data_IF_798775778534
#
_entry.id   IF_798775778534
#
_cell.length_a   1.000
_cell.length_b   1.000
_cell.length_c   1.000
_cell.angle_alpha   90.00
_cell.angle_beta   90.00
_cell.angle_gamma   90.00
#
_symmetry.space_group_name_H-M   'P 1'
#
loop_
_entity.id
_entity.type
_entity.pdbx_description
1 polymer ?
#
# COMPACT_ATOMS: atom_id res chain seq x y z
N UNK A 1 16.03 14.80 -2.99
CA UNK A 1 15.66 15.16 -2.02
C UNK A 1 16.98 16.50 -2.07
N UNK A 2 17.88 16.15 -2.86
CA UNK A 2 19.10 17.08 -2.86
C UNK A 2 18.86 18.30 -3.80
N UNK A 3 18.14 18.22 -5.14
CA UNK A 3 18.02 19.08 -5.30
C UNK A 3 16.63 20.43 -5.09
N UNK A 4 17.28 21.67 -5.04
CA UNK A 4 16.47 23.17 -4.21
C UNK A 4 15.15 23.02 -4.86
N UNK A 5 14.31 23.47 -4.40
CA UNK A 5 13.00 23.74 -4.76
C UNK A 5 12.66 24.68 -6.06
N UNK A 6 13.69 25.85 -5.64
CA UNK A 6 13.11 26.48 -7.15
C UNK A 6 13.86 26.21 -7.94
N UNK A 7 15.04 25.21 -8.91
CA UNK A 7 15.17 24.46 -9.34
C UNK A 7 14.08 23.58 -10.03
N UNK A 8 13.29 22.71 -9.69
CA UNK A 8 12.03 22.00 -9.35
C UNK A 8 11.28 22.83 -9.77
N UNK A 9 10.73 23.73 -9.37
CA UNK A 9 9.62 24.53 -9.80
C UNK A 9 9.56 24.98 -10.85
N UNK A 10 10.79 25.58 -11.38
CA UNK A 10 11.63 25.82 -12.97
C UNK A 10 10.99 24.75 -13.84
N UNK A 11 11.59 23.83 -13.38
CA UNK A 11 11.79 22.59 -14.22
C UNK A 11 10.59 22.06 -14.09
N UNK A 12 9.63 21.96 -13.50
CA UNK A 12 8.08 21.07 -13.60
C UNK A 12 7.57 22.30 -14.32
N UNK A 13 7.15 23.86 -14.04
CA UNK A 13 6.64 24.78 -15.19
C UNK A 13 7.15 24.78 -16.36
N UNK A 14 8.61 24.35 -16.93
CA UNK A 14 8.88 24.07 -18.24
C UNK A 14 7.97 23.06 -18.60
N UNK A 15 8.30 21.67 -18.13
CA UNK A 15 7.51 20.45 -18.40
C UNK A 15 6.35 20.55 -18.79
N UNK A 16 5.61 21.17 -18.21
CA UNK A 16 3.88 21.36 -17.83
C UNK A 16 3.51 22.18 -19.21
N UNK A 17 4.27 23.45 -19.32
CA UNK A 17 3.80 24.15 -20.54
C UNK A 17 4.30 23.58 -22.18
N UNK A 18 4.56 22.40 -22.10
CA UNK A 18 4.71 21.72 -23.11
C UNK A 18 3.42 21.11 -24.01
N UNK A 19 3.08 21.87 -24.96
CA UNK A 19 1.82 21.60 -25.66
C UNK A 19 1.32 20.12 -25.48
N UNK A 20 0.16 19.94 -25.33
CA UNK A 20 -0.82 18.63 -26.21
C UNK A 20 -0.15 17.30 -24.88
N UNK A 21 0.41 17.82 -23.89
CA UNK A 21 1.48 17.25 -22.59
C UNK A 21 0.03 16.92 -21.41
N UNK A 22 -0.16 15.53 -21.24
CA UNK A 22 -1.01 15.79 -20.15
C UNK A 22 0.50 14.77 -18.92
N UNK A 23 1.10 15.69 -18.15
CA UNK A 23 2.71 14.80 -17.58
C UNK A 23 1.95 14.37 -16.00
N UNK A 24 2.19 13.54 -15.51
CA UNK A 24 2.21 12.70 -14.27
C UNK A 24 4.18 13.37 -13.62
N UNK A 25 3.95 14.17 -12.69
CA UNK A 25 5.67 14.22 -12.04
C UNK A 25 5.30 13.48 -10.60
N UNK A 26 6.60 12.59 -10.90
CA UNK A 26 6.76 11.65 -9.64
C UNK A 26 8.40 12.19 -8.82
N UNK A 27 8.05 12.48 -7.96
CA UNK A 27 9.73 12.80 -6.88
C UNK A 27 9.84 11.49 -6.38
N UNK A 28 11.21 11.06 -6.47
CA UNK A 28 11.66 9.86 -5.30
C UNK A 28 12.41 10.23 -4.34
N UNK A 29 11.98 11.16 -3.62
CA UNK A 29 11.52 11.77 -2.51
C UNK A 29 10.96 12.32 -1.31
N UNK A 30 11.15 12.29 -0.02
CA UNK A 30 9.59 12.33 0.85
C UNK A 30 9.54 13.95 1.10
N UNK A 31 9.64 14.75 0.61
CA UNK A 31 9.82 16.23 0.92
C UNK A 31 8.75 16.89 0.65
N UNK A 32 8.18 17.39 1.65
CA UNK A 32 6.62 18.66 1.27
C UNK A 32 7.27 19.51 0.07
N UNK A 33 7.52 19.81 0.05
CA UNK A 33 8.04 21.12 -0.73
C UNK A 33 8.28 20.19 -2.22
N UNK A 34 7.96 18.88 -2.70
CA UNK A 34 7.84 18.83 -4.26
C UNK A 34 6.46 19.12 -4.76
N UNK A 35 5.69 19.27 -3.33
CA UNK A 35 4.36 19.33 -3.87
C UNK A 35 4.06 20.65 -4.32
N UNK A 36 4.83 21.86 -3.80
CA UNK A 36 4.62 23.03 -3.91
C UNK A 36 5.38 23.57 -5.43
N UNK A 37 6.53 22.58 -5.71
CA UNK A 37 7.33 22.58 -6.83
C UNK A 37 6.57 21.75 -7.86
N UNK A 38 4.94 21.34 -7.53
CA UNK A 38 4.19 21.01 -8.87
C UNK A 38 4.22 19.79 -8.95
N UNK A 39 4.95 18.97 -8.29
CA UNK A 39 4.86 17.20 -8.20
C UNK A 39 3.40 16.81 -7.98
N UNK A 40 2.98 15.70 -8.49
CA UNK A 40 1.58 14.73 -8.64
C UNK A 40 2.20 14.16 -7.80
N UNK A 41 3.13 13.42 -7.18
CA UNK A 41 4.00 12.16 -6.10
C UNK A 41 4.74 12.65 -5.73
N UNK A 42 4.53 12.30 -4.45
CA UNK A 42 6.11 11.33 -3.91
C UNK A 42 6.57 10.30 -3.27
N UNK A 43 7.50 9.96 -2.98
CA UNK A 43 7.83 8.54 -2.24
C UNK A 43 7.44 8.46 -0.93
N UNK A 44 6.61 7.30 -0.17
CA UNK A 44 6.02 6.97 0.99
C UNK A 44 7.21 6.34 1.49
N UNK A 45 8.18 7.08 1.66
CA UNK A 45 9.65 6.55 2.53
C UNK A 45 8.77 6.02 3.93
N UNK A 46 8.33 7.08 4.77
CA UNK A 46 8.28 7.21 6.25
C UNK A 46 7.14 5.92 6.18
N UNK A 47 6.47 5.85 5.68
CA UNK A 47 5.31 4.63 5.17
C UNK A 47 6.10 3.42 5.62
N UNK A 48 6.79 3.05 4.12
CA UNK A 48 7.89 1.89 3.93
C UNK A 48 8.48 1.26 5.51
N UNK A 49 9.15 2.16 5.76
CA UNK A 49 9.97 1.94 7.17
C UNK A 49 8.94 1.52 8.26
N UNK A 50 7.41 2.29 8.57
CA UNK A 50 6.87 1.67 9.94
C UNK A 50 5.99 0.28 9.14
N UNK A 51 6.02 -0.18 7.69
CA UNK A 51 5.72 -1.42 7.77
C UNK A 51 6.64 -2.49 8.15
N UNK A 52 8.03 -2.04 7.85
CA UNK A 52 9.09 -2.69 8.81
C UNK A 52 8.87 -2.96 9.88
N UNK A 53 8.82 -1.84 10.34
CA UNK A 53 8.68 -1.75 11.57
C UNK A 53 7.52 -2.68 12.46
N UNK A 54 6.68 -2.65 11.44
CA UNK A 54 5.40 -3.95 12.08
C UNK A 54 5.64 -5.16 11.96
N UNK A 55 6.08 -5.47 10.37
CA UNK A 55 6.20 -6.76 9.68
C UNK A 55 7.57 -7.50 10.44
N UNK A 56 8.85 -7.01 10.27
CA UNK A 56 9.84 -7.16 10.73
C UNK A 56 10.04 -7.36 12.50
N UNK A 57 9.63 -6.37 13.27
CA UNK A 57 10.09 -5.67 14.02
C UNK A 57 8.96 -6.05 15.34
N UNK A 58 8.01 -6.43 14.86
CA UNK A 58 6.28 -6.64 15.97
C UNK A 58 6.09 -5.31 16.61
N UNK A 59 5.82 -4.49 15.61
CA UNK A 59 5.47 -3.38 16.08
C UNK A 59 4.23 -2.87 16.05
N UNK A 60 3.40 -2.12 16.93
CA UNK A 60 1.94 -2.34 16.41
C UNK A 60 0.93 -2.00 15.06
N UNK A 61 0.78 -2.27 14.55
CA UNK A 61 -0.33 -2.52 13.47
C UNK A 61 -0.25 -0.80 13.23
N UNK A 62 -1.11 -0.32 14.54
CA UNK A 62 -1.49 1.12 14.32
C UNK A 62 -0.44 1.98 13.90
N UNK A 63 0.49 1.89 14.16
CA UNK A 63 1.57 2.44 13.48
C UNK A 63 1.63 3.16 12.36
N UNK A 64 0.89 2.14 10.87
CA UNK A 64 1.32 1.98 9.72
C UNK A 64 -0.50 3.40 9.42
N UNK A 65 -1.52 3.33 10.41
CA UNK A 65 -2.03 4.60 10.57
C UNK A 65 -1.88 5.90 10.74
N UNK A 66 -1.17 5.86 12.01
CA UNK A 66 -0.40 7.05 12.69
C UNK A 66 0.39 7.38 11.46
N UNK A 67 1.57 6.76 10.59
CA UNK A 67 2.29 7.27 9.82
C UNK A 67 1.50 8.34 8.41
N UNK A 68 0.70 7.16 8.31
CA UNK A 68 -1.04 7.28 6.80
C UNK A 68 -1.28 8.66 7.20
N UNK A 69 -1.79 8.83 8.26
CA UNK A 69 -2.21 10.25 8.77
C UNK A 69 -1.35 11.53 8.81
N UNK A 70 -0.09 11.11 9.39
CA UNK A 70 1.27 12.27 9.85
C UNK A 70 1.44 12.28 8.30
N UNK A 71 1.45 11.55 7.06
CA UNK A 71 2.24 11.85 5.78
C UNK A 71 1.23 13.19 4.94
N UNK A 72 -0.09 12.62 5.08
CA UNK A 72 -1.76 13.12 4.73
C UNK A 72 -1.98 14.42 5.10
N UNK A 73 -1.61 14.48 6.50
CA UNK A 73 -2.13 16.08 7.51
C UNK A 73 -1.80 17.26 6.40
N UNK A 74 -0.86 17.16 5.68
CA UNK A 74 -0.06 18.32 5.07
C UNK A 74 0.01 18.19 3.55
N UNK A 75 -0.63 17.29 3.05
CA UNK A 75 -0.53 17.15 1.36
C UNK A 75 -2.17 17.80 1.12
N UNK A 76 -1.44 18.56 0.04
CA UNK A 76 -2.32 19.46 -1.10
C UNK A 76 -3.38 18.71 -1.61
N UNK A 77 -4.87 19.13 -1.50
CA UNK A 77 -5.44 18.12 -2.53
C UNK A 77 -5.46 17.44 -4.02
N UNK A 78 -5.35 16.57 -3.93
CA UNK A 78 -5.40 15.91 -5.15
C UNK A 78 -3.84 15.25 -5.86
N UNK A 79 -3.29 15.55 -4.48
CA UNK A 79 -1.61 15.03 -4.53
C UNK A 79 -1.65 13.87 -3.82
N UNK A 80 -0.43 13.01 -3.73
CA UNK A 80 -0.24 11.02 -3.72
C UNK A 80 0.74 11.36 -3.41
N UNK A 81 0.71 10.54 -1.89
CA UNK A 81 2.29 9.40 -2.14
C UNK A 81 2.21 8.18 -2.81
N UNK A 82 3.69 7.58 -3.34
CA UNK A 82 3.57 6.51 -3.80
C UNK A 82 3.66 5.37 -2.78
N UNK A 83 3.04 4.35 -2.38
CA UNK A 83 2.28 3.17 -1.65
C UNK A 83 3.80 2.26 -2.24
N UNK A 84 4.50 1.74 -1.26
CA UNK A 84 5.43 0.18 -1.80
C UNK A 84 5.93 -0.33 -0.71
N UNK A 85 6.51 -1.83 -1.39
CA UNK A 85 7.11 -2.59 -0.07
C UNK A 85 8.56 -2.69 -0.81
N UNK A 86 8.75 -2.53 -1.70
CA UNK A 86 10.09 -2.03 -2.30
C UNK A 86 10.29 -1.36 -3.57
N UNK A 87 11.54 -0.62 -4.10
CA UNK A 87 10.82 -0.39 -5.08
C UNK A 87 12.81 -0.56 -5.85
N UNK A 88 13.72 0.49 -6.92
CA UNK A 88 14.64 -0.20 -7.24
C UNK A 88 15.88 -0.14 -6.26
N UNK A 89 15.84 0.68 -5.36
CA UNK A 89 16.83 0.94 -3.97
C UNK A 89 16.86 -0.28 -3.48
N UNK A 90 15.67 -0.81 -2.92
CA UNK A 90 15.50 -1.53 -2.02
C UNK A 90 15.66 -3.17 -2.47
N UNK A 91 15.02 -3.21 -3.79
CA UNK A 91 15.29 -4.60 -4.22
C UNK A 91 16.88 -4.67 -4.34
N UNK A 92 17.64 -3.52 -4.84
CA UNK A 92 19.30 -4.21 -5.18
C UNK A 92 19.89 -4.51 -3.59
N UNK A 93 19.07 -4.72 -2.72
CA UNK A 93 19.58 -5.23 -1.66
C UNK A 93 18.94 -6.38 -0.93
N UNK A 94 17.83 -6.62 -1.29
CA UNK A 94 16.76 -7.88 -0.71
C UNK A 94 15.55 -7.85 -1.46
N UNK A 95 14.92 -8.57 -1.95
CA UNK A 95 13.69 -9.12 -2.04
C UNK A 95 12.49 -8.80 -0.89
N UNK A 96 11.39 -8.60 -1.19
CA UNK A 96 9.98 -8.22 -0.41
C UNK A 96 10.29 -9.58 1.20
N UNK A 97 10.27 -10.56 -0.14
CA UNK A 97 9.84 -12.11 0.28
C UNK A 97 10.77 -12.13 1.30
N UNK A 98 11.96 -12.24 0.81
CA UNK A 98 12.72 -11.96 1.83
C UNK A 98 13.27 -11.51 3.57
N UNK A 99 13.12 -10.09 2.60
CA UNK A 99 13.07 -9.43 3.87
C UNK A 99 12.13 -9.43 5.33
N UNK A 100 10.80 -9.92 4.37
CA UNK A 100 9.77 -9.82 5.29
C UNK A 100 9.30 -11.82 5.61
N UNK A 101 10.07 -12.25 5.22
CA UNK A 101 10.24 -13.78 5.70
C UNK A 101 9.43 -14.81 5.15
N UNK A 102 8.57 -14.40 4.19
CA UNK A 102 7.50 -14.97 3.67
C UNK A 102 6.95 -14.40 1.99
N UNK A 103 6.09 -15.48 1.40
CA UNK A 103 5.24 -14.63 0.50
C UNK A 103 4.20 -13.96 1.18
N UNK A 104 3.70 -15.23 2.18
CA UNK A 104 2.11 -14.46 2.65
C UNK A 104 2.96 -13.34 3.32
N UNK A 105 4.11 -12.72 4.17
CA UNK A 105 4.10 -11.45 4.88
C UNK A 105 4.23 -10.31 3.55
N UNK A 106 5.05 -10.83 2.71
CA UNK A 106 4.79 -9.75 1.42
C UNK A 106 3.54 -9.53 1.11
N UNK A 107 2.76 -10.07 0.85
CA UNK A 107 1.01 -9.95 0.36
C UNK A 107 0.49 -9.21 1.56
N UNK A 108 0.51 -9.82 2.94
CA UNK A 108 0.03 -9.11 3.82
C UNK A 108 0.45 -7.43 3.90
N UNK A 109 1.91 -7.01 4.15
CA UNK A 109 2.61 -5.94 3.76
C UNK A 109 1.84 -4.82 2.67
N UNK A 110 1.87 -5.87 1.65
CA UNK A 110 1.78 -5.07 0.00
C UNK A 110 0.07 -4.16 0.39
N UNK A 111 -0.91 -5.41 0.92
CA UNK A 111 -2.19 -5.48 0.97
C UNK A 111 -2.46 -4.18 2.22
N UNK A 112 -1.62 -4.00 2.95
CA UNK A 112 -1.49 -3.23 4.51
C UNK A 112 -0.73 -1.84 3.69
N UNK A 113 0.08 -1.48 2.59
CA UNK A 113 0.36 -0.32 2.63
C UNK A 113 -0.27 0.46 1.27
N UNK A 114 -0.65 -0.77 0.25
CA UNK A 114 -1.23 0.32 -0.96
C UNK A 114 -2.99 0.37 -1.22
N UNK A 115 -3.25 -0.09 -0.06
CA UNK A 115 -4.79 0.34 0.20
C UNK A 115 -5.18 1.64 1.02
N UNK A 116 -3.93 1.81 1.67
CA UNK A 116 -4.08 3.25 2.45
C UNK A 116 -4.51 4.06 1.81
N UNK A 117 -4.04 5.56 2.07
CA UNK A 117 -4.05 6.37 0.73
C UNK A 117 -2.62 6.54 0.49
N UNK A 118 -2.96 6.69 -0.95
CA UNK A 118 -2.27 6.78 -2.39
C UNK A 118 -2.13 5.80 -3.50
N UNK A 119 -1.11 6.37 -4.28
CA UNK A 119 -0.82 5.27 -5.61
C UNK A 119 -0.22 4.14 -5.42
N UNK A 120 -0.73 3.19 -6.12
CA UNK A 120 0.41 1.75 -5.80
C UNK A 120 1.73 1.25 -6.24
N UNK A 121 2.37 1.21 -6.27
CA UNK A 121 3.82 0.82 -6.77
C UNK A 121 4.06 -0.51 -6.30
N UNK A 122 4.24 -1.40 -7.51
CA UNK A 122 4.61 -2.90 -7.51
C UNK A 122 5.97 -2.62 -8.52
N UNK A 123 6.89 -3.07 -7.94
CA UNK A 123 8.44 -2.70 -8.71
C UNK A 123 8.97 -4.03 -9.14
N UNK A 124 9.63 -4.01 -10.43
CA UNK A 124 10.20 -5.22 -11.30
C UNK A 124 10.44 -6.51 -10.66
N UNK A 125 9.83 -7.53 -10.73
CA UNK A 125 9.75 -8.92 -10.76
C UNK A 125 9.17 -9.67 -8.61
N UNK A 126 8.50 -8.46 -8.55
CA UNK A 126 8.03 -8.59 -7.04
C UNK A 126 6.68 -9.35 -7.17
N UNK A 127 6.28 -9.10 -8.57
CA UNK A 127 4.92 -9.65 -8.77
C UNK A 127 4.93 -11.66 -9.27
N UNK A 128 6.31 -12.17 -9.22
CA UNK A 128 6.40 -13.34 -9.50
C UNK A 128 7.23 -13.83 -8.61
N UNK A 129 7.30 -13.02 -7.40
CA UNK A 129 7.69 -13.24 -5.88
C UNK A 129 9.18 -13.66 -6.53
N UNK A 130 10.29 -13.05 -7.23
CA UNK A 130 11.66 -13.27 -7.39
C UNK A 130 11.88 -12.76 -5.99
N UNK A 131 13.43 -14.18 -5.50
CA UNK A 131 13.83 -14.18 -3.93
C UNK A 131 15.33 -12.74 -4.35
N UNK A 132 16.06 -13.32 -5.54
CA UNK A 132 17.20 -12.92 -5.60
C UNK A 132 17.30 -11.44 -5.72
N UNK A 133 18.12 -10.51 -4.94
CA UNK A 133 18.52 -9.07 -4.96
C UNK A 133 18.66 -8.94 -6.72
N UNK A 134 17.94 -7.24 -7.15
CA UNK A 134 17.95 -6.89 -8.34
C UNK A 134 19.13 -5.79 -8.43
N UNK A 135 20.49 -6.21 -8.83
CA UNK A 135 21.13 -4.86 -9.10
C UNK A 135 21.25 -4.11 -10.17
N UNK A 136 20.54 -2.45 -9.87
CA UNK A 136 20.33 -1.93 -11.55
C UNK A 136 21.36 -1.23 -11.42
N UNK A 137 22.44 -1.21 -11.34
CA UNK A 137 23.68 -1.10 -11.83
C UNK A 137 24.53 -2.06 -12.96
N UNK A 138 24.32 -3.43 -13.10
CA UNK A 138 24.84 -4.12 -13.56
C UNK A 138 22.81 -5.28 -14.30
N UNK A 139 23.45 -6.16 -15.16
CA UNK A 139 22.60 -6.86 -15.66
C UNK A 139 21.82 -7.99 -14.35
N UNK A 140 20.74 -7.85 -14.45
CA UNK A 140 20.21 -9.05 -13.40
C UNK A 140 19.63 -9.65 -14.00
N UNK A 141 19.76 -10.85 -14.43
CA UNK A 141 18.71 -11.96 -14.90
C UNK A 141 17.37 -12.40 -14.07
N UNK A 142 16.27 -11.76 -14.59
CA UNK A 142 14.53 -12.61 -14.04
C UNK A 142 14.38 -13.20 -14.99
N UNK A 143 14.30 -14.64 -14.16
CA UNK A 143 13.24 -15.87 -15.00
C UNK A 143 11.54 -15.26 -14.74
N UNK A 144 11.00 -14.44 -15.89
CA UNK A 144 9.78 -14.22 -15.58
C UNK A 144 8.93 -15.66 -16.14
N UNK A 145 8.82 -16.66 -16.47
CA UNK A 145 8.73 -18.13 -16.37
C UNK A 145 8.18 -18.57 -15.13
N UNK A 146 8.99 -18.07 -13.75
CA UNK A 146 8.21 -18.59 -12.36
C UNK A 146 7.11 -18.08 -12.16
N UNK A 147 6.36 -18.16 -12.79
CA UNK A 147 5.12 -17.63 -12.10
C UNK A 147 4.24 -18.25 -11.18
N UNK A 148 4.35 -18.05 -9.77
CA UNK A 148 4.15 -18.09 -8.12
C UNK A 148 2.84 -17.79 -8.42
N UNK A 149 1.87 -18.51 -7.99
CA UNK A 149 0.87 -17.99 -6.79
C UNK A 149 0.15 -16.48 -6.74
N UNK A 150 1.28 -16.00 -6.16
CA UNK A 150 1.85 -14.73 -5.67
C UNK A 150 1.33 -14.01 -7.28
N UNK A 151 1.61 -14.29 -8.29
CA UNK A 151 0.94 -13.61 -9.73
C UNK A 151 -0.04 -13.42 -9.60
N UNK A 152 -1.00 -14.04 -9.64
CA UNK A 152 -2.77 -14.25 -9.90
C UNK A 152 -2.62 -13.10 -8.32
N UNK A 153 -2.83 -13.40 -7.17
CA UNK A 153 -2.94 -12.57 -6.22
C UNK A 153 -2.50 -11.36 -6.47
N UNK A 154 -1.62 -10.98 -7.14
CA UNK A 154 -1.22 -9.42 -7.17
C UNK A 154 -2.35 -9.08 -8.59
N UNK A 155 -2.26 -9.46 -9.54
CA UNK A 155 -3.20 -9.49 -10.71
C UNK A 155 -4.69 -8.94 -10.08
N UNK A 156 -5.11 -10.13 -8.90
CA UNK A 156 -6.63 -9.64 -8.38
C UNK A 156 -6.72 -8.98 -7.58
N UNK A 157 -5.69 -8.21 -6.49
CA UNK A 157 -5.82 -7.78 -5.83
C UNK A 157 -5.73 -6.18 -6.57
N UNK A 158 -5.38 -6.13 -7.38
CA UNK A 158 -5.18 -4.91 -8.48
C UNK A 158 -6.15 -4.99 -9.10
N UNK A 159 -6.68 -5.30 -9.53
CA UNK A 159 -8.14 -5.82 -10.35
C UNK A 159 -9.83 -4.67 -9.11
N UNK A 160 -9.31 -5.50 -8.12
CA UNK A 160 -9.78 -4.75 -7.24
C UNK A 160 -9.83 -3.71 -6.77
N UNK A 161 -8.72 -3.09 -6.72
CA UNK A 161 -8.32 -2.00 -6.56
C UNK A 161 -8.38 -0.61 -7.99
N UNK A 162 -8.41 -1.17 -9.06
CA UNK A 162 -8.80 -0.82 -9.88
C UNK A 162 -10.28 -0.25 -10.63
N UNK A 163 -10.78 -1.60 -10.23
CA UNK A 163 -12.40 -1.45 -10.33
C UNK A 163 -13.12 -1.08 -9.20
N UNK A 164 -12.47 -0.53 -7.89
CA UNK A 164 -13.65 0.52 -7.30
C UNK A 164 -12.92 1.51 -6.19
N UNK A 165 -13.48 2.61 -7.29
CA UNK A 165 -12.47 4.21 -6.60
C UNK A 165 -12.48 4.16 -5.33
N UNK A 166 -13.40 3.69 -4.53
CA UNK A 166 -13.42 3.81 -3.31
C UNK A 166 -12.65 3.22 -2.30
N UNK A 167 -11.44 2.08 -2.76
CA UNK A 167 -9.99 1.38 -2.49
C UNK A 167 -9.07 2.41 -2.55
N UNK A 168 -9.21 3.33 -3.63
CA UNK A 168 -8.37 4.62 -4.02
C UNK A 168 -8.46 5.54 -3.57
N UNK A 169 -9.72 5.97 -3.44
CA UNK A 169 -9.76 7.72 -3.09
C UNK A 169 -10.79 7.85 -2.17
N UNK A 170 -11.26 6.25 -1.83
CA UNK A 170 -12.45 6.50 -0.58
C UNK A 170 -11.93 7.29 0.39
N UNK A 171 -12.92 8.21 1.17
CA UNK A 171 -12.03 8.55 2.75
C UNK A 171 -11.80 7.19 3.80
N UNK A 172 -10.49 7.18 4.31
CA UNK A 172 -10.16 6.32 5.06
C UNK A 172 -10.34 6.52 6.62
N UNK A 173 -10.99 6.04 7.19
CA UNK A 173 -11.34 5.94 8.46
C UNK A 173 -10.76 4.33 9.28
N UNK A 174 -9.57 5.03 10.48
CA UNK A 174 -8.73 3.71 11.22
C UNK A 174 -9.43 3.45 12.31
N UNK A 175 -8.86 2.06 12.55
CA UNK A 175 -9.58 1.58 13.76
C UNK A 175 -8.11 0.83 14.86
N UNK A 176 -7.43 1.47 15.25
CA UNK A 176 -6.08 1.36 15.87
C UNK A 176 -6.26 -0.22 16.65
N UNK A 177 -5.63 -1.03 16.07
CA UNK A 177 -5.26 -2.31 17.12
C UNK A 177 -3.96 -2.69 17.17
N UNK A 178 -3.19 -3.21 17.99
CA UNK A 178 -1.70 -4.09 17.84
C UNK A 178 -0.97 -4.49 16.95
N UNK A 179 -2.31 -6.12 16.47
CA UNK A 179 -2.29 -7.00 15.85
C UNK A 179 -2.90 -7.14 14.30
N UNK A 180 -3.93 -6.32 14.20
CA UNK A 180 -4.49 -6.27 13.18
C UNK A 180 -4.49 -5.02 12.53
N UNK A 181 -4.11 -4.54 11.27
CA UNK A 181 -4.27 -3.07 10.61
C UNK A 181 -5.40 -3.28 10.38
N UNK A 182 -6.73 -2.23 10.82
CA UNK A 182 -7.84 -2.23 10.23
C UNK A 182 -8.52 -0.74 9.92
N UNK A 183 -9.19 -1.01 8.66
CA UNK A 183 -9.23 0.48 8.28
C UNK A 183 -10.59 0.24 7.54
N UNK A 184 -11.90 1.34 7.51
CA UNK A 184 -12.95 1.97 6.31
C UNK A 184 -11.86 2.34 5.33
N UNK A 185 -12.73 2.18 4.25
CA UNK A 185 -12.58 3.18 2.96
C UNK A 185 -13.90 3.31 2.45
N UNK A 186 -14.73 4.56 2.21
CA UNK A 186 -15.64 4.86 1.93
C UNK A 186 -15.34 5.66 0.69
N UNK A 187 -16.50 6.39 -0.42
CA UNK A 187 -16.74 7.28 -1.40
C UNK A 187 -18.33 8.04 -1.47
N UNK A 188 -18.85 6.96 -0.22
CA UNK A 188 -20.22 7.52 0.22
C UNK A 188 -21.40 6.81 -1.31
N UNK A 189 -20.79 5.35 -2.15
CA UNK A 189 -21.39 4.98 -2.98
C UNK A 189 -20.82 3.35 -2.49
N UNK A 190 -19.72 3.38 -2.39
CA UNK A 190 -19.41 2.15 -1.85
C UNK A 190 -18.25 2.13 -0.29
N UNK A 191 -18.35 1.23 0.07
CA UNK A 191 -17.64 1.17 1.92
C UNK A 191 -16.77 -0.42 1.58
N UNK A 192 -15.94 -0.18 2.29
CA UNK A 192 -14.71 -1.70 2.39
C UNK A 192 -14.37 -1.28 3.87
N UNK A 193 -14.38 -2.72 4.17
CA UNK A 193 -13.57 -3.08 5.99
C UNK A 193 -12.13 -3.95 4.94
N UNK A 194 -10.83 -2.59 5.93
CA UNK A 194 -9.86 -3.34 5.26
C UNK A 194 -9.33 -4.20 6.49
N UNK A 195 -9.13 -5.66 6.78
CA UNK A 195 -8.58 -6.32 7.97
C UNK A 195 -7.17 -6.92 7.55
N UNK A 196 -5.96 -6.77 7.94
CA UNK A 196 -4.35 -6.88 7.79
C UNK A 196 -4.18 -7.56 9.15
N UNK A 197 -4.06 -8.97 9.07
CA UNK A 197 -3.58 -9.65 10.29
C UNK A 197 -1.51 -9.67 10.23
N UNK A 198 -1.30 -8.76 10.61
CA UNK A 198 0.42 -8.55 10.46
C UNK A 198 1.02 -9.35 11.07
N UNK A 199 0.91 -10.36 11.64
CA UNK A 199 1.54 -11.63 12.64
C UNK A 199 1.63 -12.71 12.34
N UNK A 200 2.12 -13.31 12.45
CA UNK A 200 2.90 -14.86 11.99
C UNK A 200 1.94 -15.82 12.69
N UNK A 201 1.13 -15.39 13.30
CA UNK A 201 -0.22 -16.42 13.80
C UNK A 201 -1.59 -15.95 14.36
N UNK A 202 -2.19 -16.62 14.49
CA UNK A 202 -3.71 -16.63 14.34
C UNK A 202 -3.92 -15.08 15.53
N UNK A 203 -5.07 -14.35 14.61
CA UNK A 203 -5.29 -13.21 16.15
C UNK A 203 -7.27 -13.09 15.68
N UNK A 204 -7.94 -12.60 16.61
CA UNK A 204 -8.88 -12.32 16.47
C UNK A 204 -9.10 -10.78 17.29
N UNK A 205 -9.76 -10.41 16.11
CA UNK A 205 -10.04 -8.95 16.42
C UNK A 205 -11.57 -8.14 16.63
N UNK A 206 -12.03 -7.69 17.58
CA UNK A 206 -13.55 -7.15 17.63
C UNK A 206 -13.26 -5.75 16.57
N UNK A 207 -14.76 -6.27 16.05
CA UNK A 207 -15.01 -5.30 15.35
C UNK A 207 -15.74 -3.73 15.42
N UNK A 208 -15.30 -2.77 14.84
CA UNK A 208 -16.29 -1.53 14.93
C UNK A 208 -18.01 -1.68 14.86
N UNK A 209 -18.90 -1.01 16.07
CA UNK A 209 -19.72 -1.40 16.48
C UNK A 209 -20.96 -0.93 14.80
N UNK A 210 -20.51 -0.18 13.97
CA UNK A 210 -21.08 -0.16 12.96
C UNK A 210 -21.42 -1.01 11.55
N UNK A 211 -19.88 -1.78 12.52
CA UNK A 211 -19.95 -3.07 11.19
C UNK A 211 -20.61 -4.77 11.59
N UNK A 212 -20.85 -4.59 13.25
CA UNK A 212 -21.11 -5.53 13.68
C UNK A 212 -23.02 -6.15 13.21
N UNK A 213 -23.17 -7.42 13.14
CA UNK A 213 -24.47 -7.97 12.62
C UNK A 213 -24.89 -7.49 11.11
N UNK A 214 -23.81 -7.39 10.44
CA UNK A 214 -24.27 -7.00 9.07
C UNK A 214 -23.78 -8.32 8.33
N UNK A 215 -24.07 -8.52 6.86
CA UNK A 215 -24.21 -9.27 5.88
C UNK A 215 -23.51 -8.56 5.01
N UNK A 216 -22.06 -9.03 4.59
CA UNK A 216 -21.23 -8.54 3.97
C UNK A 216 -20.43 -9.37 2.72
N UNK A 217 -19.87 -8.83 1.65
CA UNK A 217 -18.76 -9.77 0.93
C UNK A 217 -17.44 -9.59 1.16
N UNK A 218 -16.81 -10.91 1.63
CA UNK A 218 -15.01 -10.69 1.18
C UNK A 218 -14.73 -10.61 -0.28
N UNK A 219 -14.78 -9.64 -0.81
CA UNK A 219 -14.42 -9.68 -2.48
C UNK A 219 -13.63 -10.16 -2.90
N UNK A 220 -12.09 -10.16 -2.05
CA UNK A 220 -11.15 -10.95 -2.49
C UNK A 220 -11.41 -12.44 -2.76
N UNK A 221 -11.67 -13.29 -1.53
CA UNK A 221 -12.50 -14.51 -1.92
C UNK A 221 -13.83 -14.81 -2.60
N UNK A 222 -14.25 -13.42 -2.69
CA UNK A 222 -15.82 -13.70 -3.47
C UNK A 222 -17.05 -14.75 -2.52
N UNK A 223 -16.79 -14.26 -1.52
CA UNK A 223 -17.48 -14.91 -0.45
C UNK A 223 -18.70 -14.55 0.39
N UNK A 224 -20.07 -15.08 0.62
CA UNK A 224 -20.44 -13.57 1.52
C UNK A 224 -20.23 -14.09 3.21
N UNK A 225 -20.33 -13.28 4.10
CA UNK A 225 -19.55 -13.21 5.44
C UNK A 225 -20.57 -12.04 6.12
N UNK A 226 -21.04 -13.02 7.38
CA UNK A 226 -21.89 -12.53 8.50
C UNK A 226 -20.62 -11.90 9.72
N UNK A 227 -20.71 -10.54 9.72
CA UNK A 227 -19.80 -10.19 10.44
C UNK A 227 -20.62 -9.82 12.16
N UNK A 228 -19.93 -10.58 12.94
CA UNK A 228 -20.58 -11.13 14.13
C UNK A 228 -19.51 -9.45 15.15
N UNK A 229 -19.20 -9.93 16.15
CA UNK A 229 -18.46 -9.11 16.99
C UNK A 229 -17.08 -9.46 16.99
N UNK A 230 -16.71 -9.79 16.46
CA UNK A 230 -14.98 -10.39 16.77
C UNK A 230 -14.72 -11.34 15.30
N UNK A 231 -13.80 -11.34 14.59
CA UNK A 231 -13.47 -11.79 13.31
C UNK A 231 -12.09 -12.54 13.81
N UNK A 232 -12.13 -13.72 13.42
CA UNK A 232 -10.83 -14.48 13.45
C UNK A 232 -9.85 -14.04 12.03
N UNK A 233 -8.85 -13.79 12.14
CA UNK A 233 -7.76 -14.39 10.80
C UNK A 233 -6.64 -14.84 11.37
N UNK A 234 -6.26 -15.85 10.10
CA UNK A 234 -5.27 -17.23 10.13
C UNK A 234 -3.68 -15.91 10.00
N UNK A 235 -2.95 -16.47 10.60
CA UNK A 235 -1.53 -16.04 10.38
C UNK A 235 -1.38 -15.08 9.06
N UNK A 236 -1.28 -13.77 8.89
CA UNK A 236 -0.46 -12.93 7.67
C UNK A 236 -1.89 -13.03 6.82
N UNK A 237 -3.22 -13.36 7.28
CA UNK A 237 -4.45 -12.99 6.58
C UNK A 237 -4.59 -11.97 6.51
N UNK A 238 -5.31 -11.33 5.02
CA UNK A 238 -5.76 -9.89 5.17
C UNK A 238 -7.13 -10.72 4.31
N UNK A 239 -8.39 -9.35 4.52
CA UNK A 239 -9.47 -9.49 3.83
C UNK A 239 -10.00 -8.41 3.62
N UNK A 240 -10.45 -8.44 2.44
CA UNK A 240 -11.46 -7.05 1.93
C UNK A 240 -12.73 -6.92 1.49
N UNK A 241 -13.23 -6.22 3.08
CA UNK A 241 -15.03 -6.93 2.82
C UNK A 241 -15.65 -5.32 2.64
N UNK A 242 -16.91 -5.97 1.59
CA UNK A 242 -17.48 -4.93 1.08
C UNK A 242 -19.12 -5.35 1.61
N UNK A 243 -20.08 -3.79 1.78
CA UNK A 243 -21.09 -3.59 2.44
C UNK A 243 -21.71 -3.53 1.33
#
# INVERSE_FOLDING_TARGET
>A
DYVPYTFWKQAVDSLRAIPNRKLLMLAEGKRKDHFDAGFDMNYAWDLMEAMRDVFVNDSSAARLLEVDWSEYDSIPAGKMKLRFITNHDEASKMSPIVELGSERAAMAAFVGTVFLHGGALIYSSQEIGHEAPINFFAYTSVDWSECSDIYQEYGCLMGLYNKYPALRKGILTGYPASDVLMYQKSDGKDAFMILVNVRNRDVSVILPEGWKHHVATDIYENKPLELMNEIKLNALEYRIIRF
#
